data_IF_150285612045
#
_entry.id   IF_150285612045
#
_cell.length_a   1.000
_cell.length_b   1.000
_cell.length_c   1.000
_cell.angle_alpha   90.00
_cell.angle_beta   90.00
_cell.angle_gamma   90.00
#
_symmetry.space_group_name_H-M   'P 1'
#
loop_
_entity.id
_entity.type
_entity.pdbx_description
1 polymer ?
#
# COMPACT_ATOMS: atom_id res chain seq x y z
N UNK A 1 -15.51 -4.55 3.85
CA UNK A 1 -14.43 -3.68 4.29
C UNK A 1 -13.40 -3.76 3.03
N UNK A 2 -12.97 -2.95 2.07
CA UNK A 2 -11.23 -3.59 1.29
C UNK A 2 -10.22 -3.26 2.00
N UNK A 3 -9.41 -4.01 1.07
CA UNK A 3 -8.03 -4.38 2.18
C UNK A 3 -7.00 -3.00 2.64
N UNK A 4 -7.40 -1.99 1.54
CA UNK A 4 -6.94 -0.66 1.39
C UNK A 4 -6.96 -0.22 2.95
N UNK A 5 -9.02 0.11 3.35
CA UNK A 5 -8.91 0.25 4.49
C UNK A 5 -8.77 -0.60 5.35
N UNK A 6 -8.93 -1.81 5.76
CA UNK A 6 -8.27 -2.63 6.35
C UNK A 6 -6.82 -2.16 6.87
N UNK A 7 -5.36 -2.04 6.22
CA UNK A 7 -4.68 -1.56 6.62
C UNK A 7 -3.95 -0.44 7.44
N UNK A 8 -5.39 1.24 6.96
CA UNK A 8 -5.31 2.02 7.55
C UNK A 8 -5.89 1.87 9.15
N UNK A 9 -6.89 0.87 9.09
CA UNK A 9 -7.47 1.21 10.28
C UNK A 9 -6.52 0.17 11.30
N UNK A 10 -5.69 -0.49 10.90
CA UNK A 10 -4.47 -1.04 11.04
C UNK A 10 -3.93 -0.06 12.06
N UNK A 11 -3.30 0.66 11.12
CA UNK A 11 -2.22 2.39 12.05
C UNK A 11 -2.44 2.79 12.55
N UNK A 12 -4.29 3.01 12.63
CA UNK A 12 -5.25 3.89 13.59
C UNK A 12 -5.22 3.29 14.74
N UNK A 13 -5.17 3.57 16.21
CA UNK A 13 -5.04 3.44 17.29
C UNK A 13 -6.38 3.17 18.21
N UNK A 14 -6.94 4.93 17.30
CA UNK A 14 -8.39 5.23 17.87
C UNK A 14 -9.43 4.92 16.87
N UNK A 15 -9.04 3.35 15.84
CA UNK A 15 -10.22 2.84 15.24
C UNK A 15 -11.73 2.42 16.18
N UNK A 16 -12.52 3.76 15.02
CA UNK A 16 -13.51 3.45 15.53
C UNK A 16 -14.36 2.35 15.20
N UNK A 17 -14.11 1.95 14.19
CA UNK A 17 -14.77 0.35 13.77
C UNK A 17 -14.01 -1.50 13.63
N UNK A 18 -13.96 -1.19 14.87
CA UNK A 18 -12.86 -2.46 15.21
C UNK A 18 -13.70 -4.09 14.71
N UNK A 19 -14.82 -4.16 14.53
CA UNK A 19 -15.70 -5.01 14.21
C UNK A 19 -16.00 -5.41 12.58
N UNK A 20 -15.94 -4.32 11.97
CA UNK A 20 -15.31 -4.27 10.78
C UNK A 20 -13.88 -4.81 9.86
N UNK A 21 -13.21 -4.44 11.26
CA UNK A 21 -11.64 -4.89 11.10
C UNK A 21 -11.45 -6.71 10.99
N UNK A 22 -12.67 -6.56 12.09
CA UNK A 22 -11.71 -8.26 12.76
C UNK A 22 -12.85 -9.21 11.52
N UNK A 23 -13.58 -8.77 11.11
CA UNK A 23 -14.77 -9.42 9.87
C UNK A 23 -13.88 -9.47 9.29
N UNK A 24 -13.14 -8.92 8.26
CA UNK A 24 -12.55 -8.38 7.25
C UNK A 24 -11.18 -9.25 7.17
N UNK A 25 -10.50 -9.33 8.40
CA UNK A 25 -9.63 -10.27 8.78
C UNK A 25 -9.70 -11.55 9.03
N UNK A 26 -11.27 -12.05 9.11
CA UNK A 26 -11.19 -13.29 8.57
C UNK A 26 -11.93 -13.89 7.66
N UNK A 27 -11.79 -12.76 6.94
CA UNK A 27 -11.70 -13.30 4.86
C UNK A 27 -11.05 -13.08 4.68
N UNK A 28 -9.53 -12.19 5.15
CA UNK A 28 -8.54 -12.13 3.67
C UNK A 28 -7.19 -12.11 4.55
N UNK A 29 -6.48 -13.65 4.10
CA UNK A 29 -5.61 -13.63 4.48
C UNK A 29 -4.24 -13.24 4.67
N UNK A 30 -4.13 -12.20 3.67
CA UNK A 30 -2.78 -11.35 3.21
C UNK A 30 -3.12 -10.24 4.39
N UNK A 31 -4.09 -9.96 4.81
CA UNK A 31 -4.61 -9.20 6.22
C UNK A 31 -4.30 -9.55 7.59
N UNK A 32 -4.32 -10.63 7.30
CA UNK A 32 -4.46 -11.43 8.69
C UNK A 32 -2.87 -11.71 8.70
N UNK A 33 -2.24 -12.48 7.62
CA UNK A 33 -0.70 -12.51 7.89
C UNK A 33 -0.13 -11.21 7.88
N UNK A 34 0.14 -9.62 7.59
CA UNK A 34 -0.04 -8.61 8.08
C UNK A 34 -0.06 -7.78 9.53
N UNK A 35 -1.30 -8.40 9.92
CA UNK A 35 -1.73 -7.92 11.22
C UNK A 35 -0.65 -8.96 12.42
N UNK A 36 -0.59 -9.90 11.63
CA UNK A 36 0.48 -10.89 12.83
C UNK A 36 2.30 -10.31 12.82
N UNK A 37 2.37 -9.91 11.87
CA UNK A 37 3.94 -9.41 11.47
C UNK A 37 3.98 -8.15 12.43
N UNK A 38 3.35 -7.36 12.44
CA UNK A 38 2.60 -5.81 13.21
C UNK A 38 2.40 -6.31 14.73
N UNK A 39 1.79 -6.90 14.96
CA UNK A 39 1.87 -7.62 16.54
C UNK A 39 2.98 -8.61 16.91
N UNK A 40 3.67 -9.10 16.17
CA UNK A 40 4.73 -10.00 16.37
C UNK A 40 6.55 -8.61 16.66
N UNK A 41 5.80 -7.52 15.57
CA UNK A 41 6.84 -6.26 15.47
C UNK A 41 6.86 -5.42 17.01
N UNK A 42 5.47 -5.56 17.32
CA UNK A 42 5.02 -4.48 18.85
C UNK A 42 5.12 -5.01 19.80
N UNK A 43 5.00 -6.58 19.56
CA UNK A 43 5.77 -7.37 20.96
C UNK A 43 7.47 -6.97 21.20
N UNK A 44 7.95 -7.64 20.37
CA UNK A 44 9.93 -7.63 20.44
C UNK A 44 10.05 -5.95 20.92
N UNK A 45 9.26 -5.01 19.93
CA UNK A 45 9.48 -3.37 20.40
C UNK A 45 9.05 -2.80 21.99
N UNK A 46 8.37 -4.06 22.49
CA UNK A 46 7.69 -3.82 23.95
C UNK A 46 8.70 -4.70 24.88
N UNK A 47 9.20 -5.77 24.39
CA UNK A 47 10.16 -6.63 25.50
C UNK A 47 11.56 -6.38 25.10
N UNK A 48 11.82 -5.05 23.97
CA UNK A 48 13.00 -4.17 24.12
C UNK A 48 12.88 -2.97 24.79
N UNK A 49 11.81 -2.48 25.32
CA UNK A 49 12.09 -1.40 25.75
C UNK A 49 12.61 -1.27 27.49
N UNK A 50 13.49 -1.35 27.17
CA UNK A 50 13.99 -0.39 28.82
C UNK A 50 12.71 0.42 29.45
N UNK A 51 12.78 0.39 30.92
CA UNK A 51 11.96 0.80 31.12
C UNK A 51 12.10 2.09 31.72
N UNK A 52 12.22 2.94 30.42
CA UNK A 52 12.56 3.97 30.47
C UNK A 52 11.14 4.98 30.39
N UNK A 53 10.18 5.36 31.93
CA UNK A 53 9.12 6.09 31.45
C UNK A 53 9.88 7.98 30.96
N UNK A 54 8.87 8.09 29.92
CA UNK A 54 9.15 9.42 29.68
C UNK A 54 9.05 10.84 30.45
N UNK A 55 9.82 11.67 30.84
CA UNK A 55 9.32 12.27 31.63
C UNK A 55 8.62 13.24 31.03
N UNK A 56 8.05 14.03 31.64
CA UNK A 56 6.83 15.43 30.85
C UNK A 56 7.51 16.00 29.66
N UNK A 57 8.73 16.08 29.78
CA UNK A 57 9.66 17.16 28.77
C UNK A 57 10.08 16.33 27.72
N UNK A 58 9.69 14.78 27.52
CA UNK A 58 10.33 13.73 26.58
C UNK A 58 9.68 14.46 25.06
N UNK A 59 7.70 14.21 24.99
CA UNK A 59 7.66 14.99 23.68
C UNK A 59 8.45 16.03 23.27
N UNK A 60 8.65 17.79 23.89
CA UNK A 60 9.07 18.71 23.70
C UNK A 60 10.35 18.60 23.24
N UNK A 61 11.00 17.71 23.64
CA UNK A 61 12.91 17.00 23.23
C UNK A 61 12.49 16.15 21.88
N UNK A 62 11.56 15.61 21.79
CA UNK A 62 11.14 14.42 20.36
C UNK A 62 10.65 15.31 19.74
N UNK A 63 10.10 16.86 19.30
CA UNK A 63 9.48 17.39 18.40
C UNK A 63 10.12 18.26 17.92
N UNK A 64 11.23 18.78 19.07
CA UNK A 64 12.44 20.08 18.62
C UNK A 64 13.36 19.38 17.79
N UNK A 65 13.71 18.36 17.71
CA UNK A 65 14.85 17.25 17.26
C UNK A 65 14.22 16.77 15.96
N UNK A 66 12.93 16.35 15.91
CA UNK A 66 12.07 16.02 15.01
C UNK A 66 11.54 17.27 13.70
N UNK A 67 11.45 18.78 14.05
CA UNK A 67 11.39 19.88 13.63
C UNK A 67 13.42 20.36 12.91
N UNK A 68 14.21 19.63 13.31
CA UNK A 68 15.40 19.93 13.04
C UNK A 68 15.98 19.09 11.96
N UNK A 69 15.62 17.79 11.74
CA UNK A 69 16.11 16.97 10.98
C UNK A 69 16.00 16.01 10.28
N UNK A 70 14.60 16.30 9.91
CA UNK A 70 13.80 15.28 8.97
C UNK A 70 13.95 16.08 7.15
N UNK A 71 14.20 17.30 7.36
CA UNK A 71 13.89 17.93 5.98
C UNK A 71 15.64 17.63 5.03
N UNK A 72 16.84 17.60 5.91
CA UNK A 72 17.98 17.40 5.52
C UNK A 72 17.93 16.23 5.19
N UNK A 73 17.92 14.75 6.07
CA UNK A 73 17.81 13.42 6.13
C UNK A 73 16.48 13.06 4.36
N UNK A 74 15.80 14.29 4.33
CA UNK A 74 14.67 13.76 3.18
C UNK A 74 15.37 13.91 1.77
N UNK A 75 15.94 15.16 2.13
CA UNK A 75 16.43 15.85 1.09
C UNK A 75 18.00 15.06 0.82
N UNK A 76 18.80 14.70 1.45
CA UNK A 76 19.88 13.78 1.13
C UNK A 76 19.62 12.47 0.86
N UNK A 77 18.07 11.99 1.02
CA UNK A 77 18.01 10.58 0.48
C UNK A 77 17.14 11.09 -0.67
N UNK A 78 16.70 12.18 -1.02
CA UNK A 78 16.18 12.49 -2.32
C UNK A 78 17.42 12.72 -3.23
N UNK A 79 18.20 13.22 -2.77
CA UNK A 79 19.28 13.35 -3.91
C UNK A 79 20.07 12.13 -4.17
N UNK A 80 20.14 11.34 -2.98
CA UNK A 80 20.46 9.66 -3.58
C UNK A 80 19.41 8.76 -4.60
N UNK A 81 18.29 8.92 -4.27
CA UNK A 81 17.23 8.29 -5.55
C UNK A 81 17.08 8.84 -6.88
N UNK A 82 17.24 10.04 -6.77
CA UNK A 82 17.27 10.59 -8.00
C UNK A 82 17.90 10.27 -9.43
N UNK A 83 19.21 9.61 -9.08
CA UNK A 83 19.96 9.10 -10.16
C UNK A 83 19.13 7.47 -10.43
N UNK A 84 18.70 6.88 -9.38
CA UNK A 84 18.21 6.03 -9.62
C UNK A 84 16.76 5.99 -10.35
N UNK A 85 15.46 6.86 -10.11
CA UNK A 85 14.87 7.31 -10.80
C UNK A 85 14.68 7.43 -12.17
N UNK A 86 16.11 8.06 -12.44
CA UNK A 86 16.59 9.13 -13.84
C UNK A 86 16.94 7.30 -14.66
N UNK A 87 17.62 6.81 -14.34
CA UNK A 87 17.71 5.04 -14.36
C UNK A 87 16.71 4.13 -15.20
N UNK A 88 15.94 4.23 -14.04
CA UNK A 88 14.26 3.72 -14.28
C UNK A 88 13.43 4.38 -14.88
N UNK A 89 13.42 5.52 -15.32
CA UNK A 89 12.65 5.54 -16.12
C UNK A 89 13.59 6.09 -17.80
N UNK A 90 14.88 6.11 -18.22
CA UNK A 90 15.79 5.34 -18.96
C UNK A 90 15.37 3.96 -19.49
N UNK A 91 15.51 3.32 -18.53
CA UNK A 91 15.07 2.16 -18.69
C UNK A 91 13.81 1.77 -18.96
N UNK A 92 12.94 1.93 -18.52
CA UNK A 92 11.35 2.14 -19.17
C UNK A 92 11.45 2.49 -20.89
N UNK A 93 11.65 3.77 -20.54
CA UNK A 93 11.69 4.42 -22.20
C UNK A 93 12.31 3.35 -22.94
N UNK A 94 13.29 3.05 -22.83
CA UNK A 94 14.03 2.20 -24.02
C UNK A 94 13.52 1.20 -23.79
N UNK A 95 12.62 0.41 -22.92
CA UNK A 95 12.09 -0.83 -23.07
C UNK A 95 11.02 -0.54 -23.58
N UNK A 96 10.00 0.58 -23.86
CA UNK A 96 9.22 1.07 -24.53
C UNK A 96 9.35 1.13 -26.14
N UNK A 97 10.69 2.24 -26.23
CA UNK A 97 11.01 2.18 -27.61
C UNK A 97 11.84 1.12 -28.34
N UNK A 98 11.73 -0.41 -27.72
CA UNK A 98 12.22 -1.34 -27.55
C UNK A 98 11.67 -2.46 -28.07
N UNK A 99 10.14 -2.34 -27.65
CA UNK A 99 9.40 -2.85 -27.52
C UNK A 99 7.49 -2.34 -28.12
N UNK A 100 8.75 -1.46 -29.31
CA UNK A 100 7.00 -1.27 -30.25
C UNK A 100 7.61 -2.55 -31.29
N UNK A 101 6.62 -4.10 -30.95
CA UNK A 101 6.63 -4.74 -31.89
C UNK A 101 4.54 -5.02 -32.52
N UNK A 102 4.92 -4.14 -33.32
CA UNK A 102 3.42 -4.32 -34.31
C UNK A 102 1.85 -3.90 -33.63
N UNK A 103 1.81 -3.10 -33.10
CA UNK A 103 0.49 -1.79 -32.41
C UNK A 103 -0.24 -1.88 -33.61
N UNK A 104 0.18 -1.75 -35.08
CA UNK A 104 -0.79 -1.89 -36.24
C UNK A 104 -1.44 -3.23 -36.81
N UNK A 105 -1.17 -4.34 -36.40
CA UNK A 105 -1.64 -5.94 -36.50
C UNK A 105 -3.07 -5.93 -35.77
N UNK A 106 -3.15 -5.61 -34.99
CA UNK A 106 -4.92 -6.03 -34.20
C UNK A 106 -5.73 -4.77 -34.26
N UNK A 107 -5.72 -3.88 -35.38
CA UNK A 107 -6.67 -3.00 -35.79
C UNK A 107 -7.79 -3.97 -36.24
N UNK A 108 -7.54 -5.12 -36.31
CA UNK A 108 -9.02 -6.23 -36.95
C UNK A 108 -9.79 -5.86 -36.04
N UNK A 109 -11.07 -5.20 -35.93
CA UNK A 109 -12.38 -5.24 -35.86
C UNK A 109 -12.68 -6.41 -34.85
N UNK A 110 -12.94 -6.10 -33.52
CA UNK A 110 -13.66 -6.90 -32.22
C UNK A 110 -14.98 -6.96 -32.48
N UNK A 111 -15.66 -7.71 -32.75
CA UNK A 111 -17.10 -7.32 -32.54
C UNK A 111 -17.45 -7.08 -30.93
N UNK A 112 -17.94 -5.85 -30.82
CA UNK A 112 -17.86 -5.31 -28.84
C UNK A 112 -19.37 -5.86 -29.30
N UNK A 113 -20.39 -6.29 -30.16
CA UNK A 113 -21.92 -6.75 -29.75
C UNK A 113 -21.78 -8.22 -29.08
N UNK A 114 -20.87 -9.22 -29.33
CA UNK A 114 -20.82 -10.71 -28.41
C UNK A 114 -20.22 -10.43 -26.97
N UNK A 115 -19.78 -9.54 -26.36
CA UNK A 115 -19.57 -8.93 -25.22
C UNK A 115 -20.79 -8.67 -24.20
N UNK A 116 -21.61 -7.88 -24.55
CA UNK A 116 -22.69 -7.26 -24.10
C UNK A 116 -23.60 -8.35 -23.85
N UNK A 117 -23.66 -9.25 -25.09
CA UNK A 117 -24.33 -10.53 -25.03
C UNK A 117 -24.08 -11.43 -23.67
N UNK A 118 -23.37 -11.63 -23.86
CA UNK A 118 -22.86 -12.45 -22.49
C UNK A 118 -22.92 -11.90 -21.40
N UNK A 119 -22.90 -10.89 -21.46
CA UNK A 119 -22.83 -10.10 -19.95
C UNK A 119 -24.17 -9.94 -19.17
N UNK A 120 -25.26 -10.02 -20.31
CA UNK A 120 -27.01 -9.42 -19.84
C UNK A 120 -27.64 -10.92 -20.28
N UNK A 121 -26.72 -12.34 -20.49
CA UNK A 121 -27.44 -13.16 -20.07
C UNK A 121 -27.64 -13.59 -18.67
N UNK A 122 -28.59 -12.75 -17.61
CA UNK A 122 -28.92 -12.94 -16.53
C UNK A 122 -30.09 -14.63 -16.72
N UNK A 123 -29.80 -15.14 -16.04
CA UNK A 123 -30.72 -16.36 -15.53
C UNK A 123 -31.83 -16.06 -15.40
N UNK A 124 -33.03 -15.76 -15.69
CA UNK A 124 -34.03 -15.50 -15.49
C UNK A 124 -34.74 -17.46 -14.73
N UNK A 125 -34.53 -17.24 -13.31
CA UNK A 125 -34.66 -18.44 -12.39
C UNK A 125 -36.27 -18.50 -12.40
N UNK A 126 -37.13 -19.43 -12.81
CA UNK A 126 -38.15 -19.42 -13.54
C UNK A 126 -38.99 -20.70 -11.83
N UNK A 127 -40.52 -19.96 -11.70
CA UNK A 127 -41.15 -20.23 -10.76
C UNK A 127 -40.65 -20.47 -9.15
#
# INVERSE_FOLDING_TARGET
MNCRNARRAMDDPGNKRPDALSEHLAGCEDCRNLRAALDATGSMLRSRHAGVVPDGAFATRVRARLQREPAQVLAAAALRLLPVTVIILLLLSWLAFTATPQAEALQGEAPTEDVLAWVLEVPEEGS
#
